data_IF_241671446095
#
_entry.id   IF_241671446095
#
_cell.length_a   1.000
_cell.length_b   1.000
_cell.length_c   1.000
_cell.angle_alpha   90.00
_cell.angle_beta   90.00
_cell.angle_gamma   90.00
#
_symmetry.space_group_name_H-M   'P 1'
#
loop_
_entity.id
_entity.type
_entity.pdbx_description
1 polymer ?
#
# COMPACT_ATOMS: atom_id res chain seq x y z
N UNK A 1 -21.97 -14.95 -12.70
CA UNK A 1 -22.31 -13.69 -11.66
C UNK A 1 -20.68 -12.85 -12.15
N UNK A 2 -20.92 -11.69 -13.10
CA UNK A 2 -19.75 -11.41 -13.00
C UNK A 2 -19.10 -10.09 -11.67
N UNK A 3 -18.01 -10.41 -11.68
CA UNK A 3 -17.91 -9.70 -10.37
C UNK A 3 -17.07 -8.44 -10.30
N UNK A 4 -18.20 -7.82 -9.67
CA UNK A 4 -18.32 -6.07 -9.91
C UNK A 4 -16.58 -6.02 -9.68
N UNK A 5 -15.64 -5.80 -10.44
CA UNK A 5 -14.22 -5.41 -10.53
C UNK A 5 -14.65 -3.82 -8.97
N UNK A 6 -14.29 -3.88 -8.35
CA UNK A 6 -14.10 -3.15 -7.31
C UNK A 6 -13.31 -1.96 -8.01
N UNK A 7 -13.59 -0.69 -7.71
CA UNK A 7 -12.49 0.12 -8.46
C UNK A 7 -11.48 0.68 -7.08
N UNK A 8 -10.10 0.41 -7.91
CA UNK A 8 -9.33 0.60 -6.17
C UNK A 8 -9.19 2.53 -5.86
N UNK A 9 -9.62 2.68 -4.52
CA UNK A 9 -9.46 3.79 -3.80
C UNK A 9 -8.04 4.50 -3.83
N UNK A 10 -6.78 3.87 -4.05
CA UNK A 10 -6.20 4.47 -4.06
C UNK A 10 -5.04 3.82 -4.93
N UNK A 11 -4.08 4.70 -5.75
CA UNK A 11 -3.18 4.54 -7.03
C UNK A 11 -2.06 4.47 -6.14
N UNK A 12 -1.34 3.48 -7.49
CA UNK A 12 0.39 3.40 -7.40
C UNK A 12 1.22 4.85 -7.16
N UNK A 13 2.22 4.84 -6.06
CA UNK A 13 2.47 6.34 -6.21
C UNK A 13 2.12 7.29 -5.17
N UNK A 14 0.96 6.57 -4.57
CA UNK A 14 0.20 7.57 -3.58
C UNK A 14 0.80 7.32 -2.35
N UNK A 15 0.50 8.43 -1.07
CA UNK A 15 0.91 7.63 0.20
C UNK A 15 -0.14 7.59 0.71
N UNK A 16 -0.05 6.32 1.74
CA UNK A 16 -1.35 6.52 2.75
C UNK A 16 -0.72 6.08 3.94
N UNK A 17 -1.26 6.10 4.78
CA UNK A 17 -1.32 5.65 6.22
C UNK A 17 -2.34 4.53 7.07
N UNK A 18 -1.73 3.53 7.55
CA UNK A 18 -2.86 2.75 8.37
C UNK A 18 -4.13 3.33 9.56
N UNK A 19 -5.15 3.38 9.20
CA UNK A 19 -6.04 3.72 10.19
C UNK A 19 -5.83 3.24 11.84
N UNK A 20 -5.40 2.56 12.05
CA UNK A 20 -5.09 1.63 13.27
C UNK A 20 -3.36 1.88 13.84
N UNK A 21 -2.66 1.40 13.22
CA UNK A 21 -1.06 1.38 13.65
C UNK A 21 -0.32 2.53 13.04
N UNK A 22 0.58 2.51 13.63
CA UNK A 22 1.24 4.10 13.73
C UNK A 22 2.67 3.75 12.23
N UNK A 23 2.33 3.25 11.38
CA UNK A 23 2.96 3.19 10.04
C UNK A 23 2.60 4.48 8.35
N UNK A 24 2.99 4.23 8.06
CA UNK A 24 2.45 5.41 6.54
C UNK A 24 3.62 4.83 5.36
N UNK A 25 3.51 4.88 4.64
CA UNK A 25 3.94 4.25 2.99
C UNK A 25 3.26 4.65 1.63
N UNK A 26 4.47 4.22 0.47
CA UNK A 26 3.89 4.22 -0.86
C UNK A 26 3.51 3.15 -1.64
N UNK A 27 2.54 3.35 -1.92
CA UNK A 27 1.53 2.51 -2.78
C UNK A 27 2.60 1.93 -3.58
N UNK A 28 3.01 0.82 -4.16
CA UNK A 28 3.80 0.27 -5.47
C UNK A 28 3.41 -1.32 -6.09
N UNK A 29 2.07 -1.80 -5.37
CA UNK A 29 1.10 -2.71 -6.38
C UNK A 29 0.14 -2.81 -5.65
N UNK A 30 -0.45 -3.78 -6.41
CA UNK A 30 -1.89 -4.05 -5.86
C UNK A 30 -3.14 -4.69 -6.19
N UNK A 31 -3.41 -6.14 -5.55
CA UNK A 31 -4.24 -6.82 -6.00
C UNK A 31 -5.47 -6.82 -5.69
N UNK A 32 -6.65 -7.15 -6.91
CA UNK A 32 -8.09 -6.71 -6.93
C UNK A 32 -8.55 -7.10 -5.64
N UNK A 33 -8.21 -8.46 -5.47
CA UNK A 33 -8.82 -9.30 -4.09
C UNK A 33 -7.45 -9.81 -3.07
N UNK A 34 -8.03 -10.47 -2.11
CA UNK A 34 -6.88 -11.07 -0.85
C UNK A 34 -6.15 -11.56 -1.86
N UNK A 35 -4.65 -11.80 -2.03
CA UNK A 35 -4.24 -12.96 -3.07
C UNK A 35 -2.39 -13.06 -1.79
N UNK A 36 -2.47 -13.38 -0.51
CA UNK A 36 -1.58 -13.80 0.01
C UNK A 36 -2.14 -15.40 1.00
N UNK A 37 -1.10 -16.00 1.37
CA UNK A 37 -1.18 -17.24 2.12
C UNK A 37 -2.56 -17.64 3.31
N UNK A 38 -3.25 -18.26 3.12
CA UNK A 38 -4.33 -18.66 4.27
C UNK A 38 -3.83 -18.97 5.35
N UNK A 39 -2.74 -18.99 5.76
CA UNK A 39 -1.63 -18.85 6.94
C UNK A 39 -1.55 -17.79 7.54
N UNK A 40 -1.37 -16.70 6.93
CA UNK A 40 -1.05 -15.58 7.18
C UNK A 40 -2.26 -14.48 7.44
N UNK A 41 -3.77 -15.23 6.74
CA UNK A 41 -4.80 -14.42 6.61
C UNK A 41 -5.09 -15.22 7.87
N UNK A 42 -4.92 -16.26 8.58
CA UNK A 42 -5.29 -16.81 9.46
C UNK A 42 -4.67 -16.51 11.06
N UNK A 43 -3.22 -15.98 10.98
CA UNK A 43 -2.42 -15.51 11.96
C UNK A 43 -3.04 -14.18 12.37
N UNK A 44 -4.21 -13.23 11.34
CA UNK A 44 -4.90 -12.55 12.06
C UNK A 44 -5.56 -12.32 13.19
N UNK A 45 -5.87 -12.06 14.09
CA UNK A 45 -7.42 -12.21 15.15
C UNK A 45 -8.21 -11.62 14.55
N UNK A 46 -9.50 -12.76 14.23
CA UNK A 46 -10.94 -12.73 14.13
C UNK A 46 -11.45 -11.93 14.17
N UNK A 47 -11.07 -10.99 14.74
CA UNK A 47 -12.05 -9.36 14.79
C UNK A 47 -11.25 -8.58 14.01
N UNK A 48 -10.15 -8.31 13.41
CA UNK A 48 -8.95 -7.79 12.83
C UNK A 48 -9.29 -8.62 11.23
N UNK A 49 -9.74 -9.40 11.09
CA UNK A 49 -9.50 -10.02 9.72
C UNK A 49 -10.11 -8.99 8.46
N UNK A 50 -9.18 -8.69 7.62
CA UNK A 50 -10.29 -7.44 6.62
C UNK A 50 -10.87 -9.03 5.47
N UNK A 51 -12.03 -8.01 5.02
CA UNK A 51 -12.73 -8.90 3.99
C UNK A 51 -11.51 -9.11 2.22
N UNK A 52 -11.56 -10.07 2.11
CA UNK A 52 -11.00 -11.05 0.97
C UNK A 52 -11.15 -10.12 -0.19
N UNK A 53 -12.89 -9.79 -0.47
CA UNK A 53 -13.17 -8.95 -1.55
C UNK A 53 -13.08 -7.82 -2.11
N UNK A 54 -11.73 -7.33 -1.86
CA UNK A 54 -11.21 -5.81 -1.96
C UNK A 54 -9.93 -5.76 -2.61
N UNK A 55 -9.48 -4.77 -2.95
CA UNK A 55 -8.01 -4.28 -3.23
C UNK A 55 -7.17 -4.50 -1.77
N UNK A 56 -6.73 -5.39 -2.28
CA UNK A 56 -4.92 -5.27 -1.24
C UNK A 56 -3.98 -4.45 -1.60
N UNK A 57 -2.83 -4.03 -1.17
CA UNK A 57 -1.64 -3.18 -1.27
C UNK A 57 -0.45 -3.48 -0.76
N UNK A 58 0.57 -3.16 -1.71
CA UNK A 58 1.75 -3.39 -1.43
C UNK A 58 2.56 -2.20 -1.29
N UNK A 59 2.87 -1.68 0.20
CA UNK A 59 3.69 -0.57 1.01
C UNK A 59 4.92 -0.50 0.74
N UNK A 60 6.07 0.37 0.20
CA UNK A 60 6.80 0.40 1.05
C UNK A 60 6.79 1.20 1.87
N UNK A 61 6.91 0.49 3.25
CA UNK A 61 6.29 1.22 4.31
C UNK A 61 7.19 1.59 5.61
N UNK A 62 6.97 2.78 6.70
CA UNK A 62 8.13 2.82 8.11
C UNK A 62 7.16 3.26 8.72
N UNK A 63 8.01 3.00 9.91
CA UNK A 63 7.36 3.36 11.38
C UNK A 63 8.33 4.10 11.83
N UNK A 64 7.96 4.69 13.30
CA UNK A 64 9.31 5.56 13.80
C UNK A 64 10.96 4.56 13.74
N UNK A 65 10.58 3.43 13.53
CA UNK A 65 11.71 2.33 14.05
C UNK A 65 12.65 2.04 13.13
N UNK A 66 11.92 1.43 12.06
CA UNK A 66 12.00 0.87 10.57
C UNK A 66 11.41 0.89 9.64
N UNK A 67 11.78 0.38 8.10
CA UNK A 67 11.09 0.57 6.97
C UNK A 67 11.30 -0.98 6.54
N UNK A 68 9.95 -1.55 6.10
CA UNK A 68 9.52 -2.64 5.39
C UNK A 68 8.91 -2.40 4.37
N UNK A 69 8.42 -3.92 3.80
CA UNK A 69 7.33 -4.13 3.24
C UNK A 69 6.15 -3.99 4.02
N UNK A 70 4.99 -3.61 3.47
CA UNK A 70 3.54 -4.07 4.46
C UNK A 70 2.67 -4.70 3.14
N UNK A 71 1.60 -5.44 3.49
CA UNK A 71 0.80 -5.62 2.92
C UNK A 71 -0.64 -5.59 3.38
N UNK A 72 -1.62 -4.87 3.07
CA UNK A 72 -2.23 -4.06 3.61
C UNK A 72 -3.99 -4.03 2.63
N UNK A 73 -5.21 -4.23 3.47
CA UNK A 73 -6.39 -4.32 2.59
C UNK A 73 -6.35 -2.56 2.77
N UNK A 74 -7.59 -2.54 1.80
CA UNK A 74 -8.05 -0.82 1.16
C UNK A 74 -9.10 -0.07 2.29
N UNK A 75 -9.61 -0.93 3.51
CA UNK A 75 -10.66 -1.20 4.21
C UNK A 75 -9.93 -0.18 5.60
N UNK A 76 -8.24 -0.42 5.36
CA UNK A 76 -7.53 -0.08 6.59
C UNK A 76 -6.63 0.88 5.93
N UNK A 77 -7.08 1.61 5.11
CA UNK A 77 -5.99 2.65 4.71
C UNK A 77 -6.66 4.17 4.56
N UNK A 78 -6.02 5.39 5.16
CA UNK A 78 -6.33 6.33 4.81
C UNK A 78 -5.47 7.08 3.74
N UNK A 79 -5.41 8.03 3.19
CA UNK A 79 -4.98 8.99 2.70
C UNK A 79 -4.19 9.89 3.59
N UNK A 80 -2.23 9.82 3.04
CA UNK A 80 -1.74 10.63 3.60
C UNK A 80 -1.52 12.00 3.18
N UNK A 81 -1.67 13.09 3.75
CA UNK A 81 -1.51 14.28 3.50
C UNK A 81 -0.44 15.38 3.59
N UNK A 82 0.55 14.95 4.38
CA UNK A 82 1.46 15.54 4.92
C UNK A 82 1.84 15.92 4.01
N UNK A 83 2.13 15.52 3.07
CA UNK A 83 3.73 16.03 1.99
C UNK A 83 4.77 15.12 2.74
N UNK A 84 5.10 14.88 3.55
CA UNK A 84 6.37 14.37 3.82
C UNK A 84 7.12 13.38 3.54
N UNK A 85 7.70 13.56 2.66
CA UNK A 85 8.82 12.00 2.39
C UNK A 85 8.33 10.79 3.07
N UNK A 86 8.09 9.67 2.28
CA UNK A 86 8.37 8.30 3.10
C UNK A 86 9.96 8.02 2.78
N UNK A 87 10.45 7.24 3.66
CA UNK A 87 12.39 7.52 4.32
C UNK A 87 12.54 5.82 3.60
N UNK A 88 11.82 5.12 3.25
CA UNK A 88 11.81 3.81 2.71
C UNK A 88 12.94 3.75 1.57
N UNK A 89 14.39 2.90 1.36
CA UNK A 89 15.30 3.23 0.62
C UNK A 89 14.98 2.70 -0.84
N UNK A 90 14.19 1.76 -1.21
CA UNK A 90 13.75 0.95 -2.54
C UNK A 90 13.01 2.52 -3.02
N UNK A 91 12.20 3.54 -2.59
CA UNK A 91 11.63 4.29 -3.01
C UNK A 91 12.23 5.18 -4.39
N UNK A 92 13.49 5.43 -3.80
CA UNK A 92 14.56 6.28 -4.82
C UNK A 92 14.77 5.25 -6.48
N UNK A 93 14.65 3.66 -6.06
CA UNK A 93 14.59 2.99 -7.18
C UNK A 93 13.83 2.88 -7.98
N UNK A 94 12.26 2.84 -7.39
CA UNK A 94 11.34 2.94 -8.06
C UNK A 94 10.48 4.04 -9.03
N UNK A 95 10.77 5.37 -7.85
CA UNK A 95 9.37 6.37 -8.01
C UNK A 95 10.68 7.78 -7.86
N UNK A 96 9.83 8.49 -8.78
CA UNK A 96 10.37 10.28 -8.44
C UNK A 96 9.16 10.92 -7.89
N UNK A 97 9.88 11.59 -6.97
CA UNK A 97 8.89 12.47 -6.21
C UNK A 97 8.59 13.71 -6.70
N UNK A 98 7.10 13.67 -6.71
CA UNK A 98 6.86 15.14 -7.18
C UNK A 98 6.10 16.16 -6.49
N UNK A 99 6.34 17.69 -6.93
CA UNK A 99 6.04 18.80 -6.67
C UNK A 99 5.29 18.45 -5.60
N UNK A 100 3.86 18.06 -5.50
CA UNK A 100 2.78 17.80 -4.81
C UNK A 100 2.77 16.74 -3.54
N UNK A 101 4.23 16.02 -3.43
CA UNK A 101 4.18 14.99 -2.63
C UNK A 101 3.88 13.56 -2.93
N UNK A 102 3.55 13.63 -4.41
CA UNK A 102 3.12 12.02 -4.51
C UNK A 102 4.33 11.16 -5.21
N UNK A 103 4.37 10.30 -5.30
CA UNK A 103 5.46 9.34 -6.36
C UNK A 103 5.25 8.74 -7.50
N UNK A 104 5.69 9.18 -8.48
CA UNK A 104 5.32 8.97 -10.00
C UNK A 104 6.34 7.62 -10.63
N UNK A 105 5.87 6.38 -10.80
CA UNK A 105 6.94 5.66 -11.09
C UNK A 105 7.79 5.36 -12.43
N UNK A 106 9.01 5.21 -11.94
CA UNK A 106 10.37 5.62 -13.17
C UNK A 106 9.86 4.80 -14.50
N UNK A 107 9.58 5.58 -14.86
CA UNK A 107 9.67 4.67 -16.32
C UNK A 107 10.92 4.13 -17.02
N UNK A 108 10.72 2.55 -16.23
CA UNK A 108 11.83 1.71 -16.71
C UNK A 108 11.50 1.41 -18.12
N UNK A 109 12.34 2.30 -18.85
CA UNK A 109 12.63 1.59 -20.56
C UNK A 109 13.34 0.17 -20.45
N UNK A 110 12.62 -0.74 -20.53
CA UNK A 110 13.10 -2.10 -21.02
C UNK A 110 14.21 -1.55 -22.31
N UNK A 111 15.61 -2.21 -21.91
CA UNK A 111 16.34 -2.43 -22.52
C UNK A 111 16.23 -3.96 -23.14
#
# INVERSE_FOLDING_TARGET
MVSAMKTAKFAIGQVVRHKLFPFRGVIFDVDPQFANTEEWYDAIPSEMRPRKDQPFYHLLAENSETEYIAYVSEQNLLEDRSGEPVRHPRIGEMFDKLPDGRYEPKRHSKH
#
